data_IF_020825443587
#
_entry.id   IF_020825443587
#
_cell.length_a   1.000
_cell.length_b   1.000
_cell.length_c   1.000
_cell.angle_alpha   90.00
_cell.angle_beta   90.00
_cell.angle_gamma   90.00
#
_symmetry.space_group_name_H-M   'P 1'
#
loop_
_entity.id
_entity.type
_entity.pdbx_description
1 polymer ?
#
# COMPACT_ATOMS: atom_id res chain seq x y z
N UNK A 1 10.39 10.24 -9.60
CA UNK A 1 10.62 8.79 -9.76
C UNK A 1 9.91 7.94 -10.75
N UNK A 2 11.11 6.44 -11.27
CA UNK A 2 10.22 5.83 -12.22
C UNK A 2 9.23 5.04 -11.67
N UNK A 3 8.77 4.72 -10.56
CA UNK A 3 7.81 4.14 -10.09
C UNK A 3 7.64 4.58 -8.52
N UNK A 4 6.25 5.01 -8.51
CA UNK A 4 5.99 5.46 -6.70
C UNK A 4 5.06 4.23 -6.62
N UNK A 5 5.42 3.81 -5.27
CA UNK A 5 4.08 2.66 -5.19
C UNK A 5 4.14 3.09 -3.42
N UNK A 6 2.90 2.51 -2.96
CA UNK A 6 2.18 2.39 -1.92
C UNK A 6 1.45 1.01 -1.46
N UNK A 7 1.97 0.59 -0.18
CA UNK A 7 0.82 -0.60 0.08
C UNK A 7 -0.10 -0.08 0.60
N UNK A 8 -0.94 -1.43 0.27
CA UNK A 8 -2.34 -1.31 1.03
C UNK A 8 -3.03 -1.54 0.44
N UNK A 9 -4.46 -1.04 0.19
CA UNK A 9 -6.01 -0.86 0.04
C UNK A 9 -6.32 0.44 -0.77
N UNK A 10 -5.23 1.10 -0.97
CA UNK A 10 -5.15 2.65 -1.89
C UNK A 10 -5.20 2.39 -3.12
N UNK A 11 -6.71 2.96 -3.74
CA UNK A 11 -6.86 2.93 -5.09
C UNK A 11 -5.67 4.10 -5.54
N UNK A 12 -5.49 3.82 -6.42
CA UNK A 12 -4.21 4.43 -7.47
C UNK A 12 -4.36 5.88 -7.35
N UNK A 13 -5.56 6.13 -8.06
CA UNK A 13 -6.10 7.93 -8.00
C UNK A 13 -5.91 8.51 -6.64
N UNK A 14 -5.98 8.32 -5.78
CA UNK A 14 -5.80 8.67 -4.68
C UNK A 14 -4.84 8.62 -4.04
N UNK A 15 -3.46 8.28 -4.49
CA UNK A 15 -2.10 8.01 -4.33
C UNK A 15 -1.27 9.60 -4.46
N UNK A 16 -1.28 10.36 -3.08
CA UNK A 16 -0.71 11.82 -3.16
C UNK A 16 0.88 11.67 -4.31
N UNK A 17 0.89 12.24 -5.17
CA UNK A 17 2.19 12.43 -5.50
C UNK A 17 1.74 11.60 -7.82
N UNK A 18 0.56 11.07 -7.30
CA UNK A 18 0.20 10.34 -8.74
C UNK A 18 0.58 11.22 -10.20
N UNK A 19 -0.32 12.31 -9.75
CA UNK A 19 -0.10 13.05 -11.50
C UNK A 19 1.07 13.70 -11.27
N UNK A 20 2.19 14.20 -10.53
CA UNK A 20 3.26 14.42 -11.08
C UNK A 20 4.45 13.32 -11.10
N UNK A 21 4.25 11.75 -11.21
CA UNK A 21 4.84 11.18 -11.41
C UNK A 21 4.34 10.94 -12.90
N UNK A 22 2.57 10.14 -12.84
CA UNK A 22 2.43 10.16 -14.24
C UNK A 22 2.59 11.01 -15.25
N UNK A 23 2.92 12.40 -15.35
CA UNK A 23 3.38 13.50 -16.02
C UNK A 23 5.00 13.95 -16.41
N UNK A 24 5.28 13.22 -15.67
CA UNK A 24 6.88 12.99 -15.71
C UNK A 24 7.36 11.33 -16.75
N UNK A 25 5.91 10.76 -17.13
CA UNK A 25 5.93 9.54 -17.51
C UNK A 25 6.52 8.12 -16.58
N UNK A 26 6.45 8.49 -15.31
CA UNK A 26 6.32 7.63 -14.46
C UNK A 26 5.36 6.64 -13.98
N UNK A 27 5.23 5.65 -13.51
CA UNK A 27 4.28 4.45 -12.92
C UNK A 27 3.74 4.53 -11.54
N UNK A 28 2.73 4.98 -11.70
CA UNK A 28 2.20 5.02 -10.12
C UNK A 28 1.65 3.06 -9.77
N UNK A 29 1.71 2.65 -8.97
CA UNK A 29 1.37 1.33 -8.13
C UNK A 29 0.87 1.07 -6.79
N UNK A 30 -0.14 0.47 -6.95
CA UNK A 30 -0.69 0.24 -5.29
C UNK A 30 -0.21 -1.21 -5.27
N UNK A 31 -0.10 -1.71 -3.84
CA UNK A 31 0.48 -3.34 -3.71
C UNK A 31 -0.32 -3.52 -2.74
N UNK A 32 -0.83 -5.49 -3.08
CA UNK A 32 -2.33 -5.68 -2.38
C UNK A 32 -1.57 -5.93 -0.70
N UNK A 33 -2.42 -5.55 0.23
CA UNK A 33 -2.14 -5.96 1.69
C UNK A 33 -2.22 -7.04 1.40
N UNK A 34 -0.88 -8.22 2.66
CA UNK A 34 -1.19 -9.51 3.09
C UNK A 34 -2.02 -9.29 4.21
N UNK A 35 -3.00 -10.06 4.52
CA UNK A 35 -3.89 -10.59 5.68
C UNK A 35 -2.97 -11.47 6.41
N UNK A 36 -3.35 -11.23 8.03
CA UNK A 36 -2.60 -11.97 8.87
C UNK A 36 -1.36 -11.31 9.69
N UNK A 37 -0.87 -10.47 8.68
CA UNK A 37 0.14 -9.78 9.27
C UNK A 37 0.16 -8.43 9.53
N UNK A 38 -0.32 -8.51 10.74
CA UNK A 38 -0.83 -7.04 12.12
C UNK A 38 -0.06 -7.63 13.45
N UNK A 39 0.47 -6.52 14.09
CA UNK A 39 0.65 -6.43 15.20
C UNK A 39 -0.47 -6.97 16.29
N UNK A 40 -1.52 -6.57 15.61
CA UNK A 40 -2.62 -6.64 16.79
C UNK A 40 -3.52 -8.39 16.28
N UNK A 41 -3.31 -8.64 14.93
CA UNK A 41 -3.93 -10.48 15.05
C UNK A 41 -2.82 -11.05 15.64
N UNK A 42 -1.59 -10.58 15.37
CA UNK A 42 -0.11 -11.23 16.40
C UNK A 42 -0.55 -11.57 18.12
N UNK A 43 -0.99 -10.59 18.37
CA UNK A 43 -1.43 -10.33 19.76
C UNK A 43 -2.56 -11.06 19.90
N UNK A 44 -3.97 -10.64 19.32
CA UNK A 44 -5.10 -11.83 19.68
C UNK A 44 -4.49 -13.36 19.28
N UNK A 45 -3.58 -13.64 18.37
CA UNK A 45 -3.25 -14.94 18.38
C UNK A 45 -2.60 -15.58 19.92
N UNK A 46 -1.94 -14.84 19.94
CA UNK A 46 -0.90 -14.93 21.80
C UNK A 46 -1.83 -15.01 22.51
N UNK A 47 -2.87 -14.33 22.25
CA UNK A 47 -4.01 -14.82 23.51
C UNK A 47 -5.26 -15.03 23.37
N UNK A 48 -4.76 -16.26 22.35
CA UNK A 48 -5.73 -17.42 21.99
C UNK A 48 -7.04 -17.17 21.44
N UNK A 49 -6.65 -16.00 20.96
CA UNK A 49 -8.13 -15.47 19.99
C UNK A 49 -8.34 -15.03 18.88
#
# INVERSE_FOLDING_TARGET
PRVLVKGGDWPVERIVGREAVEAAGGRVVSLPLLPGYSTTALLERIRGR
#
